data_IF_662454780790
#
_entry.id   IF_662454780790
#
_cell.length_a   1.000
_cell.length_b   1.000
_cell.length_c   1.000
_cell.angle_alpha   90.00
_cell.angle_beta   90.00
_cell.angle_gamma   90.00
#
_symmetry.space_group_name_H-M   'P 1'
#
loop_
_entity.id
_entity.type
_entity.pdbx_description
1 polymer ?
#
# COMPACT_ATOMS: atom_id res chain seq x y z
N UNK A 1 7.83 15.04 -5.08
CA UNK A 1 8.42 13.64 -4.53
C UNK A 1 8.52 13.57 -3.26
N UNK A 2 8.41 14.64 -2.07
CA UNK A 2 8.66 14.30 -0.38
C UNK A 2 6.87 13.99 0.02
N UNK A 3 5.87 14.41 -1.05
CA UNK A 3 4.37 13.89 -0.56
C UNK A 3 3.79 12.87 -0.60
N UNK A 4 4.77 11.74 -1.61
CA UNK A 4 4.01 10.29 -1.99
C UNK A 4 4.94 9.58 -0.77
N UNK A 5 6.15 10.18 -0.26
CA UNK A 5 6.47 9.03 0.80
C UNK A 5 6.11 9.40 2.36
N UNK A 6 5.55 10.92 2.06
CA UNK A 6 4.66 11.06 3.74
C UNK A 6 3.03 10.80 3.72
N UNK A 7 2.53 10.04 2.70
CA UNK A 7 1.14 9.39 2.04
C UNK A 7 1.52 8.21 2.73
N UNK A 8 2.74 7.11 2.12
CA UNK A 8 2.64 5.98 2.76
C UNK A 8 3.46 5.90 3.71
N UNK A 9 3.95 6.63 4.86
CA UNK A 9 4.53 6.50 5.61
C UNK A 9 3.04 6.90 6.99
N UNK A 10 2.00 7.79 6.40
CA UNK A 10 0.75 7.83 6.97
C UNK A 10 0.03 6.50 7.26
N UNK A 11 -0.38 6.27 5.87
CA UNK A 11 -1.08 4.43 5.77
C UNK A 11 -0.49 3.75 6.37
N UNK A 12 1.14 3.29 6.70
CA UNK A 12 1.66 2.30 7.44
C UNK A 12 1.47 2.64 8.43
N UNK A 13 1.45 4.17 9.15
CA UNK A 13 1.32 3.85 10.81
C UNK A 13 -0.60 3.99 10.95
N UNK A 14 -1.24 4.14 10.26
CA UNK A 14 -2.24 3.52 9.85
C UNK A 14 -2.80 2.05 10.67
N UNK A 15 -2.27 1.33 9.40
CA UNK A 15 -1.86 -0.04 9.36
C UNK A 15 -1.56 -0.71 10.63
N UNK A 16 -0.38 -0.37 11.19
CA UNK A 16 0.27 -0.88 12.69
C UNK A 16 -0.79 -0.59 13.70
N UNK A 17 -1.32 0.67 13.44
CA UNK A 17 -2.00 1.33 14.92
C UNK A 17 -3.22 -0.05 14.79
N UNK A 18 -3.98 -0.32 13.21
CA UNK A 18 -5.04 -0.93 13.76
C UNK A 18 -4.74 -2.77 13.80
N UNK A 19 -3.68 -2.75 13.55
CA UNK A 19 -3.28 -4.36 13.56
C UNK A 19 -2.50 -4.67 15.07
N UNK A 20 -2.32 -3.41 16.00
CA UNK A 20 -1.48 -3.39 17.26
C UNK A 20 -3.03 -3.01 18.25
N UNK A 21 -4.18 -2.88 18.11
CA UNK A 21 -5.68 -2.84 18.50
C UNK A 21 -6.48 -4.19 18.31
N UNK A 22 -5.84 -4.83 16.69
CA UNK A 22 -6.42 -6.24 16.36
C UNK A 22 -5.78 -6.55 15.72
N UNK A 23 -4.93 -7.97 16.14
CA UNK A 23 -4.37 -8.39 14.97
C UNK A 23 -5.06 -8.71 13.85
N UNK A 24 -5.97 -9.34 14.01
CA UNK A 24 -6.96 -9.87 12.93
C UNK A 24 -7.66 -8.74 11.96
N UNK A 25 -7.38 -7.27 12.54
CA UNK A 25 -7.84 -6.22 11.84
C UNK A 25 -7.84 -6.51 10.67
N UNK A 26 -8.69 -6.21 9.66
CA UNK A 26 -8.68 -6.27 7.82
C UNK A 26 -8.43 -4.39 7.75
N UNK A 27 -7.00 -4.48 7.09
CA UNK A 27 -6.42 -3.47 6.62
C UNK A 27 -6.08 -3.51 5.20
N UNK A 28 -6.45 -4.31 4.20
CA UNK A 28 -6.68 -5.12 2.79
C UNK A 28 -6.67 -3.71 2.24
N UNK A 29 -7.52 -3.14 2.31
CA UNK A 29 -8.00 -1.64 1.83
C UNK A 29 -6.95 -0.76 1.77
N UNK A 30 -6.33 -0.30 3.00
CA UNK A 30 -4.74 0.38 2.89
C UNK A 30 -4.10 0.06 2.78
N UNK A 31 -3.55 -1.78 2.53
CA UNK A 31 -2.12 -2.21 1.78
C UNK A 31 -2.75 -1.85 0.25
N UNK A 32 -4.02 -2.07 -0.50
CA UNK A 32 -3.84 -2.32 -1.59
C UNK A 32 -3.87 -0.10 -2.00
N UNK A 33 -3.65 0.33 -1.12
CA UNK A 33 -3.73 1.79 -1.45
C UNK A 33 -1.93 2.17 -1.19
N UNK A 34 -1.33 1.32 -0.82
CA UNK A 34 -0.04 1.72 -0.64
C UNK A 34 0.47 1.14 -2.03
N UNK A 35 0.21 -0.23 -2.40
CA UNK A 35 0.66 -0.65 -3.49
C UNK A 35 0.10 -0.15 -4.88
N UNK A 36 -0.70 0.93 -4.77
CA UNK A 36 -1.11 1.69 -6.15
C UNK A 36 0.08 2.38 -6.01
N UNK A 37 0.10 3.38 -5.17
CA UNK A 37 1.21 4.71 -5.01
C UNK A 37 2.30 3.65 -5.11
N UNK A 38 3.32 2.66 -4.68
CA UNK A 38 4.15 2.05 -5.35
C UNK A 38 4.67 1.61 -6.80
N UNK A 39 3.26 1.06 -7.01
CA UNK A 39 3.32 1.27 -8.89
C UNK A 39 3.12 2.25 -10.00
N UNK A 40 2.24 3.60 -9.11
CA UNK A 40 2.85 5.01 -9.57
C UNK A 40 4.25 5.00 -9.52
N UNK A 41 5.35 5.11 -8.33
CA UNK A 41 6.95 5.48 -8.24
C UNK A 41 7.49 4.70 -8.63
N UNK A 42 7.41 3.60 -9.11
CA UNK A 42 7.99 2.79 -10.24
C UNK A 42 7.72 2.85 -11.83
N UNK A 43 6.55 3.21 -12.11
CA UNK A 43 5.94 3.62 -13.15
C UNK A 43 5.88 2.68 -13.97
N UNK A 44 5.08 1.14 -13.17
CA UNK A 44 4.73 -0.20 -13.78
C UNK A 44 3.51 0.00 -14.66
N UNK A 45 3.12 -1.10 -15.64
CA UNK A 45 2.21 -0.95 -16.19
C UNK A 45 1.05 -1.58 -16.18
N UNK A 46 0.02 -1.93 -16.16
CA UNK A 46 -1.13 -2.98 -15.82
C UNK A 46 -0.80 -4.36 -16.42
N UNK A 47 -0.14 -4.59 -17.16
CA UNK A 47 0.72 -5.99 -17.21
C UNK A 47 1.38 -6.13 -16.30
N UNK A 48 2.43 -5.50 -15.77
CA UNK A 48 3.96 -5.45 -15.12
C UNK A 48 3.07 -5.86 -13.60
N UNK A 49 1.52 -5.44 -13.40
CA UNK A 49 0.99 -4.95 -12.06
C UNK A 49 0.69 -6.51 -12.24
N UNK A 50 -0.06 -6.58 -13.02
CA UNK A 50 -0.77 -8.49 -12.97
C UNK A 50 -0.24 -9.41 -12.87
N UNK A 51 1.51 -9.40 -13.10
CA UNK A 51 2.57 -10.85 -13.16
C UNK A 51 3.00 -10.28 -11.58
N UNK A 52 2.78 -9.10 -10.92
CA UNK A 52 3.29 -8.80 -9.58
C UNK A 52 2.04 -9.86 -8.72
N UNK A 53 0.94 -9.24 -8.67
CA UNK A 53 -0.30 -9.60 -8.23
C UNK A 53 -0.77 -11.40 -8.84
N UNK A 54 0.05 -12.16 -9.51
CA UNK A 54 -0.15 -13.50 -9.90
C UNK A 54 -0.98 -13.76 -10.67
N UNK A 55 -1.87 -12.85 -11.50
CA UNK A 55 -3.20 -12.77 -12.11
C UNK A 55 -3.15 -13.51 -13.71
#
# INVERSE_FOLDING_TARGET
>A
MSDQRNLIESLVTRILTAKKANPAADVSALEAEIDQLVYQLYGLTAEEIAIVEGA
#
